data_IF_344308160594
#
_entry.id   IF_344308160594
#
_cell.length_a   1.000
_cell.length_b   1.000
_cell.length_c   1.000
_cell.angle_alpha   90.00
_cell.angle_beta   90.00
_cell.angle_gamma   90.00
#
_symmetry.space_group_name_H-M   'P 1'
#
loop_
_entity.id
_entity.type
_entity.pdbx_description
1 polymer ?
#
# COMPACT_ATOMS: atom_id res chain seq x y z
N UNK A 1 -19.59 13.98 -1.17
CA UNK A 1 -17.98 13.53 -1.92
C UNK A 1 -17.82 12.76 -3.22
N UNK A 2 -17.87 13.42 -4.04
CA UNK A 2 -18.15 12.70 -5.32
C UNK A 2 -17.40 11.56 -5.58
N UNK A 3 -17.97 10.42 -5.76
CA UNK A 3 -17.47 8.83 -5.78
C UNK A 3 -17.61 8.41 -7.27
N UNK A 4 -16.44 9.40 -7.64
CA UNK A 4 -15.80 9.15 -9.36
C UNK A 4 -14.64 8.00 -9.03
N UNK A 5 -14.92 6.74 -9.45
CA UNK A 5 -14.13 5.44 -9.72
C UNK A 5 -12.95 6.08 -10.83
N UNK A 6 -13.12 6.60 -11.29
CA UNK A 6 -11.39 7.09 -12.24
C UNK A 6 -10.72 7.80 -10.93
N UNK A 7 -11.32 8.47 -10.50
CA UNK A 7 -10.44 9.41 -9.41
C UNK A 7 -9.93 8.48 -8.30
N UNK A 8 -10.94 7.51 -7.91
CA UNK A 8 -10.52 6.43 -6.57
C UNK A 8 -9.28 5.85 -7.40
N UNK A 9 -9.07 5.23 -8.20
CA UNK A 9 -8.26 4.41 -9.21
C UNK A 9 -7.04 4.94 -9.23
N UNK A 10 -6.69 6.35 -10.17
CA UNK A 10 -6.07 7.39 -10.05
C UNK A 10 -4.85 7.66 -8.83
N UNK A 11 -5.96 7.60 -7.31
CA UNK A 11 -5.09 7.71 -6.39
C UNK A 11 -4.53 6.76 -6.09
N UNK A 12 -4.87 5.15 -6.06
CA UNK A 12 -4.20 4.09 -5.73
C UNK A 12 -3.44 3.72 -6.86
N UNK A 13 -3.29 4.13 -8.07
CA UNK A 13 -2.22 4.17 -9.21
C UNK A 13 -1.04 5.04 -8.62
N UNK A 14 -1.27 6.31 -7.70
CA UNK A 14 -0.24 7.25 -7.52
C UNK A 14 -0.37 8.28 -9.01
N UNK A 15 -1.28 8.35 -9.51
CA UNK A 15 -0.79 9.13 -10.62
C UNK A 15 -2.06 8.88 -11.95
N UNK A 16 -1.73 8.94 -13.21
CA UNK A 16 -2.57 9.23 -14.84
C UNK A 16 -2.85 7.85 -14.42
N UNK A 17 -4.27 7.39 -14.75
CA UNK A 17 -4.94 6.80 -15.37
C UNK A 17 -4.55 5.93 -16.71
N UNK A 18 -4.15 4.89 -16.53
CA UNK A 18 -3.97 4.25 -18.32
C UNK A 18 -5.27 4.07 -19.25
N UNK A 19 -4.85 4.47 -20.24
CA UNK A 19 -5.75 4.56 -21.42
C UNK A 19 -6.56 3.67 -21.77
N UNK A 20 -5.95 2.55 -21.57
CA UNK A 20 -6.84 1.12 -21.76
C UNK A 20 -7.64 1.03 -20.44
N UNK A 21 -7.40 1.19 -19.35
CA UNK A 21 -8.17 1.42 -17.98
C UNK A 21 -9.38 2.17 -18.22
N UNK A 22 -9.09 3.59 -18.63
CA UNK A 22 -10.34 4.41 -18.70
C UNK A 22 -11.28 3.87 -19.97
N UNK A 23 -11.45 2.89 -20.59
CA UNK A 23 -12.57 2.56 -20.94
C UNK A 23 -13.10 1.55 -20.19
N UNK A 24 -12.66 0.92 -19.28
CA UNK A 24 -13.20 0.17 -18.12
C UNK A 24 -15.02 0.75 -17.52
N UNK A 25 -16.03 -0.22 -17.36
CA UNK A 25 -17.13 0.30 -16.55
C UNK A 25 -16.23 1.04 -15.41
N UNK A 26 -17.59 1.78 -14.78
CA UNK A 26 -17.37 2.38 -13.76
C UNK A 26 -17.32 1.10 -12.43
N UNK A 27 -17.95 -0.11 -12.18
CA UNK A 27 -18.03 -0.85 -11.29
C UNK A 27 -16.67 -1.66 -11.20
N UNK A 28 -16.02 -2.03 -12.66
CA UNK A 28 -14.77 -2.46 -12.49
C UNK A 28 -13.70 -1.69 -12.48
N UNK A 29 -13.65 -0.36 -12.76
CA UNK A 29 -12.91 0.79 -11.79
C UNK A 29 -12.99 0.82 -10.17
N UNK A 30 -13.90 0.73 -9.87
CA UNK A 30 -14.36 0.49 -8.28
C UNK A 30 -13.85 -0.50 -7.39
N UNK A 31 -13.82 -1.54 -7.87
CA UNK A 31 -13.37 -3.05 -7.50
C UNK A 31 -11.98 -3.02 -7.77
N UNK A 32 -11.47 -2.78 -9.01
CA UNK A 32 -10.02 -2.69 -9.01
C UNK A 32 -9.31 -1.73 -8.25
N UNK A 33 -9.71 -0.31 -7.79
CA UNK A 33 -8.92 0.23 -7.17
C UNK A 33 -9.59 -0.18 -5.15
N UNK A 34 -10.45 -0.89 -5.12
CA UNK A 34 -10.06 -1.57 -3.96
C UNK A 34 -8.94 -2.50 -3.75
N UNK A 35 -9.33 -3.85 -4.84
CA UNK A 35 -7.89 -4.95 -5.07
C UNK A 35 -6.54 -4.14 -4.75
N UNK A 36 -6.69 -2.62 -5.10
CA UNK A 36 -5.17 -2.09 -5.19
C UNK A 36 -5.00 -1.40 -3.72
N UNK A 37 -6.14 -1.03 -2.97
CA UNK A 37 -6.03 -0.77 -1.85
C UNK A 37 -5.44 -1.68 -0.91
N UNK A 38 -6.51 -2.76 -0.88
CA UNK A 38 -6.48 -4.39 -0.10
C UNK A 38 -5.05 -4.72 -0.34
N UNK A 39 -4.06 -4.97 -1.38
CA UNK A 39 -2.80 -5.26 -1.95
C UNK A 39 -1.87 -4.37 -1.25
N UNK A 40 -2.34 -2.73 -1.26
CA UNK A 40 -1.15 -1.85 -0.30
C UNK A 40 -1.24 -2.29 0.72
N UNK A 41 -2.30 -2.48 1.67
CA UNK A 41 -2.04 -2.56 3.45
C UNK A 41 -1.73 -4.00 3.50
N UNK A 42 -1.73 -5.30 2.55
CA UNK A 42 -1.46 -6.14 2.90
C UNK A 42 0.38 -6.49 2.33
N UNK A 43 0.98 -4.99 1.15
CA UNK A 43 2.28 -4.91 1.52
C UNK A 43 2.91 -4.60 2.48
N UNK A 44 2.54 -3.27 3.12
CA UNK A 44 3.05 -2.53 4.31
C UNK A 44 2.80 -3.34 5.11
N UNK A 45 1.42 -4.31 5.52
CA UNK A 45 2.06 -4.79 6.64
C UNK A 45 3.27 -6.49 6.73
N UNK A 46 3.42 -6.77 5.18
CA UNK A 46 4.17 -7.52 5.43
C UNK A 46 5.69 -7.37 5.87
N UNK A 47 5.75 -5.94 4.86
CA UNK A 47 6.76 -5.34 5.18
C UNK A 47 7.15 -4.65 6.60
N UNK A 48 6.38 -4.53 7.35
CA UNK A 48 6.02 -3.98 8.95
C UNK A 48 6.75 -5.44 9.36
N UNK A 49 6.27 -6.64 9.35
CA UNK A 49 6.37 -8.17 9.88
C UNK A 49 7.97 -8.39 9.47
N UNK A 50 8.59 -8.02 8.23
CA UNK A 50 10.08 -8.88 7.97
C UNK A 50 10.63 -7.63 8.66
N UNK A 51 10.45 -6.43 9.14
CA UNK A 51 11.78 -5.36 9.86
C UNK A 51 11.36 -6.09 10.76
N UNK A 52 10.37 -6.23 11.62
CA UNK A 52 10.22 -6.81 13.05
C UNK A 52 10.99 -8.09 13.22
N UNK A 53 10.83 -8.88 12.68
CA UNK A 53 11.99 -10.01 12.07
C UNK A 53 13.31 -9.49 12.11
N UNK A 54 13.71 -9.49 11.11
CA UNK A 54 14.78 -8.88 10.94
C UNK A 54 15.64 -7.68 12.35
N UNK A 55 14.83 -7.25 12.93
CA UNK A 55 15.13 -6.58 14.05
C UNK A 55 15.35 -7.38 15.12
N UNK A 56 14.32 -8.49 15.57
CA UNK A 56 14.21 -9.72 16.38
C UNK A 56 15.69 -10.33 16.22
N UNK A 57 16.27 -10.42 15.33
CA UNK A 57 17.48 -11.43 15.11
C UNK A 57 18.39 -10.34 15.85
N UNK A 58 18.53 -9.26 15.63
CA UNK A 58 19.49 -8.34 16.21
C UNK A 58 19.83 -8.69 17.76
N UNK A 59 21.10 -8.18 18.13
CA UNK A 59 21.11 -8.17 19.81
C UNK A 59 20.23 -7.37 20.50
N UNK A 60 19.98 -7.80 21.23
CA UNK A 60 18.92 -7.05 22.27
C UNK A 60 19.03 -5.27 22.55
N UNK A 61 20.64 -5.03 22.51
CA UNK A 61 21.10 -3.80 23.07
C UNK A 61 20.82 -3.17 21.72
N UNK A 62 21.02 -3.63 20.36
CA UNK A 62 20.82 -2.79 19.20
C UNK A 62 18.73 -2.53 18.83
N UNK A 63 18.17 -3.42 19.32
CA UNK A 63 16.47 -3.62 18.92
C UNK A 63 16.29 -2.27 18.81
N UNK A 64 16.53 -0.98 19.88
CA UNK A 64 15.86 -0.11 20.09
C UNK A 64 16.35 0.74 19.22
N UNK A 65 17.44 1.15 18.80
CA UNK A 65 18.20 2.01 18.33
C UNK A 65 17.18 1.61 16.66
N UNK A 66 17.31 0.39 16.78
CA UNK A 66 17.49 0.70 15.17
C UNK A 66 15.53 0.45 14.79
N UNK A 67 15.05 0.19 16.11
CA UNK A 67 13.64 0.80 15.80
C UNK A 67 13.10 2.33 15.07
N UNK A 68 13.83 3.11 16.45
CA UNK A 68 13.72 4.17 16.02
C UNK A 68 14.62 4.87 14.82
N UNK A 69 15.38 4.38 14.29
CA UNK A 69 15.97 4.79 12.73
C UNK A 69 14.73 4.32 11.79
N UNK A 70 14.14 3.54 12.16
CA UNK A 70 13.35 2.69 10.93
C UNK A 70 12.16 3.34 10.57
N UNK A 71 12.10 4.29 12.84
CA UNK A 71 10.01 5.47 12.35
C UNK A 71 9.20 4.55 12.90
N UNK A 72 9.69 3.23 13.92
CA UNK A 72 9.13 2.42 14.37
C UNK A 72 9.18 3.10 16.35
#
# INVERSE_FOLDING_TARGET
MSNDPAASLAAQLGGLIPDEIKTLPPDIMQRLAATLADNKEKQLKLLDESIEEMISQLPIMLRKPVRKIMGQ
#
